data_IF_690675426046
#
_entry.id   IF_690675426046
#
_cell.length_a   1.000
_cell.length_b   1.000
_cell.length_c   1.000
_cell.angle_alpha   90.00
_cell.angle_beta   90.00
_cell.angle_gamma   90.00
#
_symmetry.space_group_name_H-M   'P 1'
#
loop_
_entity.id
_entity.type
_entity.pdbx_description
1 polymer ?
#
# COMPACT_ATOMS: atom_id res chain seq x y z
N UNK A 1 8.09 17.09 19.36
CA UNK A 1 7.92 15.67 18.23
C UNK A 1 6.45 15.74 18.01
N UNK A 2 6.50 16.21 16.41
CA UNK A 2 4.93 16.32 15.71
C UNK A 2 4.80 14.90 15.15
N UNK A 3 3.34 14.10 15.39
CA UNK A 3 2.75 13.29 15.43
C UNK A 3 2.74 13.30 13.81
N UNK A 4 3.79 12.34 12.89
CA UNK A 4 3.80 11.92 11.55
C UNK A 4 2.57 11.65 10.89
N UNK A 5 2.37 13.00 10.95
CA UNK A 5 1.06 13.27 9.44
C UNK A 5 1.02 13.10 7.83
N UNK A 6 0.58 12.26 7.09
CA UNK A 6 0.34 12.41 5.84
C UNK A 6 -0.06 13.54 5.15
N UNK A 7 -0.46 14.77 6.26
CA UNK A 7 -1.19 16.31 5.64
C UNK A 7 0.22 17.25 5.94
N UNK A 8 1.40 17.04 6.01
CA UNK A 8 2.20 17.34 6.74
C UNK A 8 3.80 16.45 5.93
N UNK A 9 4.91 17.14 5.52
CA UNK A 9 6.26 16.26 5.15
C UNK A 9 6.97 16.24 6.73
N UNK A 10 7.15 15.12 6.97
CA UNK A 10 8.06 14.70 8.21
C UNK A 10 9.60 14.16 7.29
N UNK A 11 10.77 15.32 8.50
CA UNK A 11 11.86 15.21 7.93
C UNK A 11 12.31 13.75 7.71
N UNK A 12 11.90 12.63 8.72
CA UNK A 12 12.48 11.82 8.72
C UNK A 12 12.31 10.20 7.74
N UNK A 13 11.23 10.69 7.27
CA UNK A 13 10.03 9.47 6.45
C UNK A 13 10.36 9.09 5.02
N UNK A 14 11.12 10.21 4.64
CA UNK A 14 11.84 9.56 3.22
C UNK A 14 13.01 9.15 3.10
N UNK A 15 13.80 9.61 4.21
CA UNK A 15 15.00 8.54 4.37
C UNK A 15 14.45 7.44 4.61
N UNK A 16 13.69 6.76 5.47
CA UNK A 16 13.32 5.89 6.37
C UNK A 16 12.42 4.93 5.28
N UNK A 17 11.59 5.72 4.20
CA UNK A 17 11.30 4.84 3.10
C UNK A 17 12.38 4.27 1.92
N UNK A 18 13.59 5.23 1.91
CA UNK A 18 14.68 5.05 1.10
C UNK A 18 15.60 3.80 1.29
N UNK A 19 15.72 3.95 2.61
CA UNK A 19 16.14 3.03 3.40
C UNK A 19 15.97 1.39 3.30
N UNK A 20 14.40 1.67 3.64
CA UNK A 20 13.38 -0.02 3.41
C UNK A 20 13.64 -0.30 1.90
N UNK A 21 13.28 0.50 0.79
CA UNK A 21 13.04 0.20 -0.60
C UNK A 21 14.39 -0.44 -0.87
N UNK A 22 15.30 0.20 -0.83
CA UNK A 22 16.72 -0.07 -1.05
C UNK A 22 17.25 -2.02 -0.38
N UNK A 23 16.78 -1.70 1.11
CA UNK A 23 17.24 -3.31 1.65
C UNK A 23 15.92 -4.15 1.07
N UNK A 24 14.56 -4.19 0.99
CA UNK A 24 14.36 -5.07 0.12
C UNK A 24 14.03 -5.03 -1.23
N UNK A 25 14.21 -4.48 -1.97
CA UNK A 25 14.66 -4.53 -3.08
C UNK A 25 13.02 -4.02 -4.19
N UNK A 26 12.47 -3.23 -3.69
CA UNK A 26 11.17 -2.66 -3.92
C UNK A 26 10.50 -1.27 -4.08
N UNK A 27 10.03 -1.15 -5.60
CA UNK A 27 10.17 0.74 -6.08
C UNK A 27 9.70 1.73 -4.68
N UNK A 28 8.72 1.40 -3.99
CA UNK A 28 7.54 1.69 -3.10
C UNK A 28 7.43 1.38 -1.68
N UNK A 29 7.12 1.94 -0.96
CA UNK A 29 6.72 1.46 1.01
C UNK A 29 5.37 2.68 0.57
N UNK A 30 4.89 1.46 1.60
CA UNK A 30 3.28 2.37 2.47
C UNK A 30 3.73 1.89 3.74
N UNK A 31 4.18 2.90 4.62
CA UNK A 31 4.64 2.56 5.96
C UNK A 31 2.50 2.65 6.65
N UNK A 32 2.53 1.81 7.63
CA UNK A 32 1.38 1.37 8.29
C UNK A 32 1.53 1.09 9.70
N UNK A 33 0.65 1.12 10.57
CA UNK A 33 0.91 1.03 11.46
C UNK A 33 1.13 -0.11 12.34
N UNK A 34 -0.01 -0.98 12.05
CA UNK A 34 -0.61 -2.38 12.39
C UNK A 34 0.29 -3.77 11.41
N UNK A 35 -0.22 -4.63 11.93
CA UNK A 35 0.21 -6.04 10.74
C UNK A 35 -0.90 -5.92 10.20
N UNK A 36 -2.43 -6.04 10.89
CA UNK A 36 -3.67 -6.06 10.02
C UNK A 36 -4.27 -5.19 9.18
N UNK A 37 -3.48 -3.70 9.53
CA UNK A 37 -4.10 -2.71 8.72
C UNK A 37 -3.08 -2.69 7.40
N UNK A 38 -1.89 -3.42 7.46
CA UNK A 38 -1.09 -3.81 6.23
C UNK A 38 -1.47 -4.92 5.55
N UNK A 39 -2.21 -6.05 6.27
CA UNK A 39 -2.73 -7.14 5.62
C UNK A 39 -3.63 -6.32 4.71
N UNK A 40 -4.23 -5.69 5.49
CA UNK A 40 -6.15 -5.14 4.55
C UNK A 40 -5.72 -4.14 3.63
N UNK A 41 -4.51 -3.36 3.59
CA UNK A 41 -3.69 -2.30 2.81
C UNK A 41 -2.98 -3.17 1.31
N UNK A 42 -2.50 -4.55 1.38
CA UNK A 42 -2.16 -5.44 0.76
C UNK A 42 -3.40 -6.08 -0.11
N UNK A 43 -4.44 -6.34 0.67
CA UNK A 43 -5.67 -6.97 -0.25
C UNK A 43 -6.53 -5.47 -1.06
N UNK A 44 -6.14 -4.72 -0.39
CA UNK A 44 -6.96 -3.47 -1.24
C UNK A 44 -6.30 -2.72 -2.49
N UNK A 45 -4.95 -3.57 -1.85
CA UNK A 45 -4.02 -2.58 -3.24
C UNK A 45 -4.20 -3.90 -4.48
N UNK A 46 -4.35 -5.58 -3.83
CA UNK A 46 -4.38 -6.38 -5.35
C UNK A 46 -5.68 -6.49 -5.91
N UNK A 47 -6.91 -6.03 -5.19
CA UNK A 47 -8.01 -5.76 -5.81
C UNK A 47 -7.92 -4.38 -6.79
N UNK A 48 -7.73 -3.55 -5.89
CA UNK A 48 -7.42 -2.17 -7.08
C UNK A 48 -6.71 -2.33 -8.53
N UNK A 49 -5.58 -3.21 -8.14
CA UNK A 49 -5.09 -3.66 -9.78
C UNK A 49 -5.39 -4.22 -10.33
N UNK A 50 -6.03 -5.53 -9.85
CA UNK A 50 -6.92 -6.38 -10.57
C UNK A 50 -8.20 -5.66 -11.22
N UNK A 51 -8.30 -4.68 -11.33
CA UNK A 51 -9.43 -3.40 -11.77
C UNK A 51 -8.94 -3.15 -12.72
N UNK A 52 -8.14 -2.37 -12.34
CA UNK A 52 -7.23 -0.93 -13.09
C UNK A 52 -6.62 -1.69 -13.76
N UNK A 53 -5.49 -2.42 -13.60
CA UNK A 53 -4.29 -3.30 -15.04
C UNK A 53 -4.96 -4.16 -15.78
N UNK A 54 -5.48 -5.34 -14.68
CA UNK A 54 -6.40 -6.66 -15.20
C UNK A 54 -7.71 -6.65 -16.25
N UNK A 55 -8.29 -5.32 -16.46
CA UNK A 55 -9.55 -5.13 -16.15
C UNK A 55 -10.52 -5.89 -16.08
N UNK A 56 -10.02 -6.45 -15.05
CA UNK A 56 -11.47 -7.77 -14.80
C UNK A 56 -12.59 -7.26 -14.18
N UNK A 57 -13.83 -7.44 -14.52
CA UNK A 57 -15.18 -7.05 -14.39
C UNK A 57 -15.04 -7.93 -13.11
N UNK A 58 -15.45 -7.87 -11.84
CA UNK A 58 -16.11 -8.90 -10.75
C UNK A 58 -17.22 -10.06 -11.41
N UNK A 59 -16.60 -10.94 -11.74
CA UNK A 59 -17.07 -12.12 -12.30
C UNK A 59 -18.44 -11.83 -11.63
N UNK A 60 -19.72 -11.56 -12.46
CA UNK A 60 -21.34 -11.72 -12.18
C UNK A 60 -21.35 -13.16 -11.68
N UNK A 61 -21.35 -13.38 -10.80
CA UNK A 61 -22.09 -14.48 -9.73
C UNK A 61 -23.02 -15.10 -10.95
N UNK A 62 -23.11 -15.85 -12.53
CA UNK A 62 -23.80 -16.69 -13.27
C UNK A 62 -24.13 -17.83 -11.95
N UNK A 63 -24.81 -17.76 -11.13
CA UNK A 63 -25.29 -19.00 -10.49
C UNK A 63 -26.60 -18.99 -11.04
N UNK A 64 -26.17 -20.27 -12.14
CA UNK A 64 -27.54 -20.84 -12.70
C UNK A 64 -27.20 -21.78 -11.99
#
# INVERSE_FOLDING_TARGET
LTLCSRGTNSNVLGEYEKFMTNLFGYDKLLPINSGVEGCESAMKLARRWAYDAKSLVAVSSSTD
#
